data_IF_058262289596
#
_entry.id   IF_058262289596
#
_cell.length_a   1.000
_cell.length_b   1.000
_cell.length_c   1.000
_cell.angle_alpha   90.00
_cell.angle_beta   90.00
_cell.angle_gamma   90.00
#
_symmetry.space_group_name_H-M   'P 1'
#
loop_
_entity.id
_entity.type
_entity.pdbx_description
1 polymer ?
#
# COMPACT_ATOMS: atom_id res chain seq x y z
N UNK A 1 15.59 -5.22 -5.82
CA UNK A 1 16.14 -4.10 -7.30
C UNK A 1 15.23 -2.65 -7.73
N UNK A 2 15.16 -1.47 -7.55
CA UNK A 2 14.58 -0.68 -8.05
C UNK A 2 14.06 -0.65 -9.26
N UNK A 3 15.12 -1.26 -10.04
CA UNK A 3 14.79 -1.32 -11.80
C UNK A 3 13.29 -1.93 -12.00
N UNK A 4 13.50 -3.47 -10.95
CA UNK A 4 12.14 -4.05 -11.49
C UNK A 4 11.27 -3.47 -11.16
N UNK A 5 11.10 -2.36 -9.73
CA UNK A 5 10.08 -1.89 -9.30
C UNK A 5 9.77 -0.72 -10.68
N UNK A 6 10.50 -0.48 -10.89
CA UNK A 6 10.22 0.69 -11.81
C UNK A 6 9.50 0.07 -13.43
N UNK A 7 10.06 -0.97 -14.29
CA UNK A 7 9.40 -2.08 -15.20
C UNK A 7 8.13 -2.26 -14.88
N UNK A 8 7.86 -2.47 -13.58
CA UNK A 8 6.46 -3.55 -13.05
C UNK A 8 5.48 -1.95 -13.16
N UNK A 9 5.42 -0.69 -12.12
CA UNK A 9 4.67 0.45 -12.13
C UNK A 9 4.68 1.65 -13.01
N UNK A 10 5.64 1.42 -14.18
CA UNK A 10 5.63 2.74 -14.81
C UNK A 10 5.58 2.13 -16.77
N UNK A 11 4.04 2.02 -17.08
CA UNK A 11 3.42 1.44 -18.23
C UNK A 11 3.69 2.06 -19.65
N UNK A 12 3.90 3.31 -19.09
CA UNK A 12 4.02 4.62 -19.85
C UNK A 12 5.19 5.89 -19.08
N UNK A 13 6.17 6.26 -19.76
CA UNK A 13 6.85 6.71 -19.26
C UNK A 13 6.57 8.00 -18.87
N UNK A 14 5.63 9.06 -19.50
CA UNK A 14 4.83 10.52 -18.65
C UNK A 14 4.10 9.73 -17.61
N UNK A 15 3.57 8.87 -16.85
CA UNK A 15 2.86 8.03 -16.15
C UNK A 15 3.75 7.25 -14.92
N UNK A 16 4.31 8.43 -14.52
CA UNK A 16 5.48 7.07 -13.39
C UNK A 16 5.53 8.27 -12.23
N UNK A 17 4.32 8.76 -11.78
CA UNK A 17 3.87 9.40 -10.48
C UNK A 17 3.06 8.70 -9.56
N UNK A 18 3.62 7.86 -8.45
CA UNK A 18 3.17 7.03 -7.61
C UNK A 18 1.72 7.96 -6.45
N UNK A 19 1.22 6.86 -6.29
CA UNK A 19 0.11 7.03 -4.97
C UNK A 19 0.57 6.48 -3.87
N UNK A 20 1.26 6.89 -3.10
CA UNK A 20 2.26 5.82 -1.93
C UNK A 20 0.53 5.76 -0.77
N UNK A 21 0.78 4.71 -0.33
CA UNK A 21 -0.08 4.28 0.98
C UNK A 21 0.54 3.65 2.12
N UNK A 22 0.25 3.69 3.06
CA UNK A 22 1.33 2.82 4.54
C UNK A 22 -0.63 2.06 5.44
N UNK A 23 -0.08 1.06 5.98
CA UNK A 23 -0.73 0.70 6.35
C UNK A 23 0.85 -0.56 7.60
N UNK A 24 -0.16 -0.68 8.90
CA UNK A 24 -0.90 0.12 9.56
C UNK A 24 -0.33 1.85 9.94
N UNK A 25 -1.27 2.53 9.97
CA UNK A 25 -1.12 4.37 10.20
C UNK A 25 -1.11 3.90 11.76
N UNK A 26 -0.66 4.04 13.08
CA UNK A 26 -0.86 4.11 14.23
C UNK A 26 0.10 5.06 15.10
N UNK A 27 -0.51 5.58 16.11
CA UNK A 27 -0.06 6.11 17.02
C UNK A 27 1.15 5.12 17.63
N UNK A 28 2.09 5.85 18.81
CA UNK A 28 2.76 5.54 19.49
C UNK A 28 1.85 4.59 20.29
N UNK A 29 1.13 5.31 21.20
CA UNK A 29 0.13 4.58 21.80
C UNK A 29 -0.87 3.69 21.54
N UNK A 30 -0.92 3.72 20.62
CA UNK A 30 -1.93 2.70 19.99
C UNK A 30 -1.71 1.30 19.53
N UNK A 31 -0.04 1.76 19.42
CA UNK A 31 0.27 0.66 18.61
C UNK A 31 -0.10 -1.27 19.00
N UNK A 32 -0.34 -1.07 20.48
CA UNK A 32 -0.53 -2.63 21.37
C UNK A 32 -2.35 -2.84 21.11
N UNK A 33 -3.14 -2.09 20.75
CA UNK A 33 -4.40 -2.37 20.73
C UNK A 33 -4.89 -2.32 19.05
N UNK A 34 -4.23 -2.40 18.36
CA UNK A 34 -4.33 -2.51 17.07
C UNK A 34 -4.34 -4.20 16.37
N UNK A 35 -5.17 -4.90 16.08
CA UNK A 35 -5.20 -6.26 15.44
C UNK A 35 -4.26 -6.15 14.42
N UNK A 36 -3.09 -6.27 13.79
CA UNK A 36 -2.28 -6.93 12.89
C UNK A 36 -2.06 -8.01 12.11
N UNK A 37 -2.75 -8.35 11.47
CA UNK A 37 -3.25 -9.51 10.61
C UNK A 37 -3.15 -9.09 9.09
N UNK A 38 -2.71 -9.92 8.47
CA UNK A 38 -2.51 -10.16 7.01
C UNK A 38 -3.82 -9.59 6.30
N UNK A 39 -5.08 -10.15 6.18
CA UNK A 39 -6.32 -9.20 5.54
C UNK A 39 -6.63 -8.31 6.54
N UNK A 40 -5.89 -7.98 7.67
CA UNK A 40 -6.47 -6.68 7.82
C UNK A 40 -5.85 -5.38 7.26
N UNK A 41 -4.71 -5.74 7.56
CA UNK A 41 -3.32 -4.90 7.05
C UNK A 41 -4.07 -4.34 5.29
N UNK A 42 -3.70 -5.77 4.40
CA UNK A 42 -4.46 -5.44 3.53
C UNK A 42 -5.91 -4.77 2.70
N UNK A 43 -7.09 -4.77 3.71
CA UNK A 43 -8.01 -4.18 3.70
C UNK A 43 -7.47 -2.60 3.76
N UNK A 44 -6.84 -1.75 5.13
CA UNK A 44 -6.62 -0.93 5.35
C UNK A 44 -5.45 -0.31 4.13
N UNK A 45 -4.99 -1.14 3.22
CA UNK A 45 -4.02 -0.36 2.22
C UNK A 45 -4.90 0.28 1.41
N UNK A 46 -6.30 -0.21 1.03
CA UNK A 46 -7.49 -0.03 0.66
C UNK A 46 -8.16 0.80 1.05
N UNK A 47 -8.02 1.86 2.08
CA UNK A 47 -8.42 3.07 2.83
C UNK A 47 -7.79 3.98 1.92
N UNK A 48 -9.24 5.06 1.57
CA UNK A 48 -8.28 6.51 1.28
C UNK A 48 -7.47 7.42 2.34
N UNK A 49 -8.01 6.95 3.49
CA UNK A 49 -7.19 7.66 4.68
C UNK A 49 -6.20 7.41 4.83
N UNK A 50 -5.33 6.02 4.33
CA UNK A 50 -4.15 5.33 4.88
C UNK A 50 -3.17 6.28 3.72
N UNK A 51 -3.94 6.32 2.51
CA UNK A 51 -2.66 7.29 1.29
C UNK A 51 -1.95 8.78 1.95
N UNK A 52 -1.00 8.80 1.33
CA UNK A 52 -0.37 9.75 1.51
C UNK A 52 -0.48 11.33 0.52
N UNK A 53 -0.91 10.60 -0.50
CA UNK A 53 -1.48 11.30 -1.57
C UNK A 53 -2.90 11.78 -0.93
N UNK A 54 -3.42 13.51 -1.23
CA UNK A 54 -4.91 13.69 -0.64
C UNK A 54 -5.56 13.64 -2.03
N UNK A 55 -5.37 12.48 -2.37
CA UNK A 55 -6.77 11.74 -3.43
C UNK A 55 -7.60 10.61 -2.98
N UNK A 56 -8.78 10.92 -3.75
CA UNK A 56 -9.73 9.88 -4.03
C UNK A 56 -9.22 8.79 -5.36
N UNK A 57 -8.34 7.60 -4.45
CA UNK A 57 -8.55 6.85 -5.90
C UNK A 57 -9.55 6.12 -6.32
N UNK A 58 -11.03 6.31 -6.10
CA UNK A 58 -11.77 5.82 -6.32
C UNK A 58 -12.42 6.86 -7.39
N UNK A 59 -11.88 7.75 -7.70
CA UNK A 59 -12.20 8.57 -9.10
C UNK A 59 -11.45 8.45 -9.89
N UNK A 60 -10.66 7.23 -9.93
CA UNK A 60 -9.76 7.21 -11.06
C UNK A 60 -9.44 5.16 -11.46
N UNK A 61 -8.50 4.98 -12.03
CA UNK A 61 -8.43 3.15 -12.00
C UNK A 61 -6.72 3.42 -11.81
N UNK A 62 -6.34 2.01 -10.83
CA UNK A 62 -5.49 1.77 -11.01
C UNK A 62 -4.82 0.98 -12.25
N UNK A 63 -3.55 1.46 -13.21
CA UNK A 63 -2.86 1.34 -14.07
C UNK A 63 -2.06 -0.65 -13.51
N UNK A 64 -1.18 0.05 -12.16
CA UNK A 64 -0.12 -1.21 -11.89
C UNK A 64 -0.53 -0.92 -9.72
N UNK A 65 0.08 -2.00 -9.05
CA UNK A 65 -0.34 -1.73 -8.01
C UNK A 65 0.95 -2.68 -7.21
N UNK A 66 1.93 -2.41 -6.36
CA UNK A 66 2.80 -3.06 -5.59
C UNK A 66 2.38 -2.75 -3.90
N UNK A 67 2.62 -3.74 -3.72
CA UNK A 67 2.28 -3.99 -2.00
C UNK A 67 3.78 -4.75 -1.28
N UNK A 68 3.87 -3.89 -0.67
CA UNK A 68 5.07 -4.79 0.12
C UNK A 68 4.86 -5.01 1.90
N UNK A 69 4.48 -6.14 1.92
CA UNK A 69 4.69 -6.45 3.17
C UNK A 69 6.01 -6.77 4.44
N UNK A 70 5.87 -6.15 5.31
CA UNK A 70 7.16 -6.52 6.39
C UNK A 70 7.28 -6.85 7.53
N UNK A 71 7.72 -8.00 7.80
CA UNK A 71 7.25 -8.91 8.99
C UNK A 71 7.76 -10.18 9.04
N UNK A 72 7.16 -11.53 9.40
CA UNK A 72 7.05 -12.66 9.73
C UNK A 72 5.83 -12.69 9.17
N UNK A 73 5.11 -12.71 7.65
CA UNK A 73 4.39 -13.33 7.25
C UNK A 73 4.31 -14.59 6.24
N UNK A 74 3.15 -15.18 6.44
CA UNK A 74 2.65 -16.59 5.51
C UNK A 74 2.65 -16.15 3.91
N UNK A 75 3.17 -16.93 3.02
CA UNK A 75 2.59 -16.33 1.67
C UNK A 75 1.44 -16.68 1.77
N UNK A 76 0.69 -17.78 1.96
CA UNK A 76 -0.61 -18.24 2.49
C UNK A 76 -1.45 -16.78 2.60
N UNK A 77 -1.32 -16.08 3.08
CA UNK A 77 -2.33 -15.51 3.95
C UNK A 77 -2.21 -14.12 3.28
N UNK A 78 -1.16 -13.55 2.35
CA UNK A 78 -1.01 -12.60 1.14
C UNK A 78 -2.11 -12.62 -0.04
#
# INVERSE_FOLDING_TARGET
>A
DLRKLAVNMVPFPRLHFFMVGFAPLTSRGAHSFRAVSVPELTQQMFDPKNMMAASDFRNGRYLTCSAIFRGRVAMKEV
#
